data_IF_377374421916
#
_entry.id   IF_377374421916
#
_cell.length_a   1.000
_cell.length_b   1.000
_cell.length_c   1.000
_cell.angle_alpha   90.00
_cell.angle_beta   90.00
_cell.angle_gamma   90.00
#
_symmetry.space_group_name_H-M   'P 1'
#
loop_
_entity.id
_entity.type
_entity.pdbx_description
1 polymer ?
#
# COMPACT_ATOMS: atom_id res chain seq x y z
N UNK A 1 -33.10 38.41 -6.90
CA UNK A 1 -32.88 37.63 -8.24
C UNK A 1 -31.77 38.40 -8.96
N UNK A 2 -30.99 39.61 -8.92
CA UNK A 2 -30.49 40.75 -9.50
C UNK A 2 -29.19 40.24 -9.63
N UNK A 3 -28.29 38.78 -9.21
CA UNK A 3 -26.62 38.48 -8.83
C UNK A 3 -26.77 37.92 -10.30
N UNK A 4 -27.78 36.72 -10.65
CA UNK A 4 -27.35 35.64 -11.47
C UNK A 4 -26.90 36.27 -13.08
N UNK A 5 -28.65 36.89 -13.24
CA UNK A 5 -28.96 37.09 -14.72
C UNK A 5 -27.23 38.09 -15.04
N UNK A 6 -26.70 38.74 -14.51
CA UNK A 6 -25.33 40.00 -14.59
C UNK A 6 -24.28 38.74 -14.65
N UNK A 7 -24.24 37.63 -14.00
CA UNK A 7 -22.95 37.22 -13.88
C UNK A 7 -23.12 36.18 -15.26
N UNK A 8 -24.79 35.66 -15.94
CA UNK A 8 -24.31 34.78 -17.07
C UNK A 8 -24.18 35.71 -18.21
N UNK A 9 -24.58 37.09 -18.50
CA UNK A 9 -24.60 38.25 -19.34
C UNK A 9 -23.07 38.51 -19.61
N UNK A 10 -22.42 38.61 -18.20
CA UNK A 10 -21.17 38.94 -18.18
C UNK A 10 -20.04 37.68 -18.35
N UNK A 11 -20.33 36.83 -18.32
CA UNK A 11 -19.63 35.45 -18.41
C UNK A 11 -19.90 34.82 -20.10
N UNK A 12 -20.61 35.52 -20.69
CA UNK A 12 -21.21 34.88 -22.24
C UNK A 12 -22.02 34.35 -22.20
N UNK A 13 -22.42 33.42 -21.26
CA UNK A 13 -23.31 32.49 -20.84
C UNK A 13 -24.70 32.26 -21.63
N UNK A 14 -25.07 31.59 -22.87
CA UNK A 14 -26.11 31.45 -23.51
C UNK A 14 -27.30 30.79 -21.70
N UNK A 15 -28.53 31.35 -21.83
CA UNK A 15 -29.67 30.56 -21.39
C UNK A 15 -30.88 31.17 -21.95
N UNK A 16 -31.79 30.56 -21.69
CA UNK A 16 -33.24 30.79 -21.96
C UNK A 16 -34.27 31.16 -20.55
N UNK A 17 -35.35 32.42 -20.91
CA UNK A 17 -36.19 32.37 -19.59
C UNK A 17 -37.48 31.89 -20.12
N UNK A 18 -38.27 30.70 -19.57
CA UNK A 18 -39.31 30.77 -19.79
C UNK A 18 -40.20 31.19 -18.66
N UNK A 19 -42.02 30.83 -18.57
CA UNK A 19 -42.65 30.93 -17.57
C UNK A 19 -42.62 29.86 -16.32
N UNK A 20 -41.65 29.11 -16.44
CA UNK A 20 -41.71 27.67 -16.06
C UNK A 20 -40.07 28.24 -15.27
N UNK A 21 -39.18 28.39 -16.08
CA UNK A 21 -37.73 29.28 -15.25
C UNK A 21 -36.76 29.06 -16.15
N UNK A 22 -35.35 29.93 -15.65
CA UNK A 22 -34.24 29.89 -16.49
C UNK A 22 -33.70 28.88 -16.83
N UNK A 23 -33.11 28.57 -18.34
CA UNK A 23 -32.33 27.58 -18.65
C UNK A 23 -31.30 27.64 -19.02
N UNK A 24 -30.04 27.16 -18.58
CA UNK A 24 -28.25 27.17 -18.37
C UNK A 24 -28.26 25.77 -19.94
N UNK A 25 -28.02 25.91 -20.99
CA UNK A 25 -27.74 24.70 -22.27
C UNK A 25 -26.95 24.12 -21.33
N UNK A 26 -25.39 24.43 -20.90
CA UNK A 26 -24.68 24.60 -21.03
C UNK A 26 -23.84 23.81 -19.42
N UNK A 27 -22.66 24.47 -19.37
CA UNK A 27 -22.60 24.33 -17.37
C UNK A 27 -22.71 25.58 -17.26
N UNK A 28 -22.20 25.88 -15.55
CA UNK A 28 -22.44 26.96 -14.85
C UNK A 28 -21.97 26.97 -13.97
N UNK A 29 -20.41 27.61 -14.03
CA UNK A 29 -19.54 28.01 -12.86
C UNK A 29 -19.77 29.46 -12.24
N UNK A 30 -20.49 28.83 -10.99
CA UNK A 30 -20.73 30.30 -9.74
C UNK A 30 -19.69 30.13 -8.78
N UNK A 31 -18.46 29.13 -8.73
CA UNK A 31 -17.61 29.14 -7.66
C UNK A 31 -16.92 30.39 -7.16
N UNK A 32 -17.02 30.53 -5.97
CA UNK A 32 -16.48 31.66 -4.76
C UNK A 32 -17.38 32.85 -5.22
N UNK A 33 -18.61 33.23 -5.89
CA UNK A 33 -19.26 34.01 -6.19
C UNK A 33 -20.16 34.35 -4.51
N UNK A 34 -20.38 35.73 -4.75
CA UNK A 34 -21.17 36.25 -3.52
C UNK A 34 -22.79 36.38 -4.00
N UNK A 35 -23.00 34.70 -4.88
CA UNK A 35 -24.58 34.39 -4.65
C UNK A 35 -24.84 34.24 -3.62
N UNK A 36 -26.20 34.34 -2.91
CA UNK A 36 -26.89 33.51 -2.15
C UNK A 36 -28.30 33.23 -2.31
N UNK A 37 -28.81 33.00 -3.73
CA UNK A 37 -29.88 32.43 -4.06
C UNK A 37 -29.91 32.25 -5.53
N UNK A 38 -30.69 31.40 -6.01
CA UNK A 38 -30.91 30.54 -7.40
C UNK A 38 -32.32 30.66 -7.49
N UNK A 39 -32.57 31.33 -8.73
CA UNK A 39 -34.15 31.34 -9.54
C UNK A 39 -35.11 30.11 -9.19
N UNK A 40 -35.88 30.10 -8.78
CA UNK A 40 -37.17 28.67 -8.86
C UNK A 40 -37.19 28.05 -10.61
N UNK A 41 -37.05 26.94 -10.57
CA UNK A 41 -36.97 26.19 -11.73
C UNK A 41 -35.88 26.45 -12.80
N UNK A 42 -34.59 26.47 -11.92
CA UNK A 42 -33.62 26.62 -12.99
C UNK A 42 -33.09 25.25 -13.54
N UNK A 43 -32.58 25.00 -14.51
CA UNK A 43 -32.53 23.57 -15.18
C UNK A 43 -30.81 24.60 -15.74
N UNK A 44 -30.36 23.14 -15.57
CA UNK A 44 -28.89 23.36 -16.01
C UNK A 44 -28.36 22.25 -16.72
N UNK A 45 -28.08 22.39 -18.10
CA UNK A 45 -27.64 20.94 -18.70
C UNK A 45 -26.71 19.84 -18.75
N UNK A 46 -25.66 20.99 -18.21
CA UNK A 46 -24.13 20.26 -17.56
C UNK A 46 -23.89 20.28 -16.08
N UNK A 47 -22.87 20.41 -15.85
CA UNK A 47 -22.25 20.84 -14.40
C UNK A 47 -22.72 22.13 -13.54
N UNK A 48 -23.33 22.07 -12.71
CA UNK A 48 -23.71 23.64 -11.64
C UNK A 48 -22.33 23.25 -10.81
N UNK A 49 -21.34 24.35 -10.77
CA UNK A 49 -20.56 24.62 -9.38
C UNK A 49 -21.04 25.96 -8.85
N UNK A 50 -21.51 25.32 -7.63
CA UNK A 50 -21.57 26.56 -6.63
C UNK A 50 -20.73 26.44 -5.32
N UNK A 51 -19.84 25.82 -5.54
CA UNK A 51 -18.36 25.38 -4.14
C UNK A 51 -17.88 26.82 -3.84
N UNK A 52 -17.68 27.63 -2.53
CA UNK A 52 -17.58 28.27 -2.00
C UNK A 52 -18.45 29.74 -2.31
N UNK A 53 -19.81 29.36 -2.38
CA UNK A 53 -20.45 30.76 -2.43
C UNK A 53 -21.47 30.92 -1.31
N UNK A 54 -22.34 31.25 -1.41
CA UNK A 54 -22.68 32.06 0.43
C UNK A 54 -24.04 31.39 0.30
N UNK A 55 -24.55 30.16 -0.80
CA UNK A 55 -25.70 29.75 -1.15
C UNK A 55 -26.26 28.96 0.43
N UNK A 56 -27.71 29.02 0.89
CA UNK A 56 -28.04 28.65 2.09
C UNK A 56 -29.34 27.14 1.74
N UNK A 57 -30.14 27.67 0.37
CA UNK A 57 -31.15 26.93 -0.15
C UNK A 57 -30.70 26.87 -1.60
N UNK A 58 -30.91 25.63 -1.85
CA UNK A 58 -31.71 25.27 -3.04
C UNK A 58 -32.83 25.81 -3.79
N UNK A 59 -33.69 26.35 -4.59
CA UNK A 59 -34.86 26.04 -5.34
C UNK A 59 -35.86 24.74 -5.96
N UNK A 60 -36.61 24.64 -5.29
CA UNK A 60 -37.46 24.27 -5.84
C UNK A 60 -37.61 23.99 -7.22
N UNK A 61 -37.58 22.69 -7.75
CA UNK A 61 -37.41 21.95 -9.22
C UNK A 61 -36.38 22.29 -9.84
N UNK A 62 -35.20 22.49 -9.01
CA UNK A 62 -33.68 22.23 -9.51
C UNK A 62 -33.50 21.30 -10.43
N UNK A 63 -33.05 21.55 -11.11
CA UNK A 63 -32.79 20.11 -12.18
C UNK A 63 -30.86 20.32 -12.71
N UNK A 64 -30.05 19.84 -12.95
CA UNK A 64 -28.63 19.57 -13.00
C UNK A 64 -28.21 18.42 -14.09
N UNK A 65 -28.22 18.55 -15.36
CA UNK A 65 -28.18 17.29 -15.82
C UNK A 65 -26.60 16.33 -15.73
N UNK A 66 -25.42 17.22 -15.33
CA UNK A 66 -24.46 16.88 -14.86
C UNK A 66 -24.21 16.48 -13.51
N UNK A 67 -22.63 17.43 -13.25
CA UNK A 67 -22.53 17.03 -11.97
C UNK A 67 -23.08 18.60 -10.78
N UNK A 68 -23.23 18.29 -9.06
CA UNK A 68 -24.25 19.18 -8.98
C UNK A 68 -22.46 19.53 -7.69
N UNK A 69 -21.60 20.51 -7.68
CA UNK A 69 -20.59 20.70 -6.56
C UNK A 69 -21.36 21.65 -5.48
N UNK A 70 -21.98 21.55 -4.31
CA UNK A 70 -22.02 22.55 -3.43
C UNK A 70 -20.88 22.63 -2.24
N UNK A 71 -19.65 22.19 -2.47
CA UNK A 71 -19.14 22.07 -1.25
C UNK A 71 -18.36 23.35 -0.64
N UNK A 72 -18.49 23.32 0.30
CA UNK A 72 -17.72 24.27 1.19
C UNK A 72 -18.84 25.64 1.19
N UNK A 73 -20.32 25.45 1.25
CA UNK A 73 -21.33 26.22 1.01
C UNK A 73 -21.77 25.86 2.34
N UNK A 74 -22.94 27.18 2.80
CA UNK A 74 -23.72 26.95 4.23
C UNK A 74 -25.34 26.25 3.87
N UNK A 75 -25.12 25.74 2.82
CA UNK A 75 -26.45 24.11 2.56
C UNK A 75 -26.57 23.54 3.99
N UNK A 76 -28.00 23.51 4.22
CA UNK A 76 -28.27 22.67 5.11
C UNK A 76 -29.33 21.75 4.98
N UNK A 77 -29.85 21.50 3.88
CA UNK A 77 -30.94 20.95 3.25
C UNK A 77 -30.84 21.23 2.00
N UNK A 78 -31.20 20.06 1.24
CA UNK A 78 -31.52 19.95 -0.42
C UNK A 78 -33.09 19.52 -0.57
N UNK A 79 -33.61 20.27 -1.78
CA UNK A 79 -35.42 20.31 -2.23
C UNK A 79 -35.25 18.86 -2.50
N UNK A 80 -36.13 18.42 -2.09
CA UNK A 80 -37.45 17.33 -2.31
C UNK A 80 -37.15 16.85 -4.44
N UNK A 81 -37.04 16.03 -4.35
CA UNK A 81 -37.01 16.11 -5.77
C UNK A 81 -35.74 16.11 -6.61
N UNK A 82 -34.54 16.65 -6.24
CA UNK A 82 -33.47 17.01 -6.45
C UNK A 82 -33.15 15.82 -7.13
N UNK A 83 -32.91 15.77 -8.33
CA UNK A 83 -31.53 15.37 -9.85
C UNK A 83 -30.84 15.48 -10.08
N UNK A 84 -29.58 14.67 -10.02
CA UNK A 84 -28.16 15.40 -10.57
C UNK A 84 -27.72 13.68 -10.92
N UNK A 85 -27.41 14.14 -12.23
CA UNK A 85 -27.36 13.00 -13.22
C UNK A 85 -25.73 12.25 -13.08
N UNK A 86 -24.82 13.28 -12.91
CA UNK A 86 -23.34 13.13 -12.74
C UNK A 86 -22.92 13.13 -11.20
N UNK A 87 -21.96 13.58 -10.76
CA UNK A 87 -21.39 13.68 -9.43
C UNK A 87 -22.12 14.42 -8.13
N UNK A 88 -22.46 14.94 -7.32
CA UNK A 88 -23.20 15.39 -6.23
C UNK A 88 -21.40 15.74 -4.88
N UNK A 89 -21.76 16.70 -4.78
CA UNK A 89 -20.76 17.43 -3.53
C UNK A 89 -20.82 18.27 -2.96
N UNK A 90 -21.39 17.32 -1.27
CA UNK A 90 -21.37 18.06 -0.22
C UNK A 90 -20.67 18.29 0.86
N UNK A 91 -19.67 18.45 0.24
CA UNK A 91 -18.02 17.99 1.17
C UNK A 91 -18.09 19.21 1.92
N UNK A 92 -18.03 19.42 3.42
CA UNK A 92 -17.93 20.48 4.81
C UNK A 92 -19.15 21.39 4.38
N UNK A 93 -20.07 20.83 4.42
CA UNK A 93 -21.42 21.89 4.07
C UNK A 93 -21.86 21.26 5.71
N UNK A 94 -23.07 22.07 5.72
CA UNK A 94 -23.86 22.13 7.16
C UNK A 94 -24.91 20.74 6.84
N UNK A 95 -25.21 20.01 6.32
CA UNK A 95 -26.39 19.43 5.73
C UNK A 95 -26.80 18.25 6.75
N UNK A 96 -27.47 17.74 7.31
CA UNK A 96 -27.66 17.06 8.45
C UNK A 96 -28.68 15.69 8.06
N UNK A 97 -29.45 16.02 7.03
CA UNK A 97 -30.21 14.77 6.29
C UNK A 97 -30.49 14.83 4.66
N UNK A 98 -30.69 14.51 3.78
CA UNK A 98 -30.67 13.92 2.56
C UNK A 98 -32.15 13.79 2.41
N UNK A 99 -32.82 14.05 1.19
CA UNK A 99 -34.36 13.82 0.63
C UNK A 99 -34.87 12.28 0.72
N UNK A 100 -35.90 12.05 0.64
CA UNK A 100 -36.23 10.52 0.58
C UNK A 100 -36.43 10.60 -1.26
N UNK A 101 -36.06 9.64 -1.76
CA UNK A 101 -35.81 9.55 -3.46
C UNK A 101 -34.84 10.44 -4.00
N UNK A 102 -33.73 10.83 -3.40
CA UNK A 102 -32.78 11.49 -4.10
C UNK A 102 -32.28 10.28 -4.67
N UNK A 103 -31.48 10.62 -6.11
CA UNK A 103 -30.79 9.85 -6.89
C UNK A 103 -29.32 10.36 -7.36
N UNK A 104 -28.69 10.08 -7.17
CA UNK A 104 -27.00 10.36 -8.23
C UNK A 104 -26.23 9.14 -8.64
N UNK A 105 -26.06 9.59 -10.05
CA UNK A 105 -26.23 9.12 -10.81
C UNK A 105 -24.57 8.22 -10.70
N UNK A 106 -23.65 9.05 -9.99
CA UNK A 106 -22.37 8.64 -10.13
C UNK A 106 -22.19 8.70 -8.50
N UNK A 107 -20.93 9.58 -8.23
CA UNK A 107 -20.38 9.86 -6.81
C UNK A 107 -20.89 10.49 -5.79
N UNK A 108 -21.65 10.57 -5.03
CA UNK A 108 -21.98 11.33 -3.50
C UNK A 108 -20.82 11.13 -2.60
N UNK A 109 -20.24 13.03 -2.28
CA UNK A 109 -19.38 13.31 -1.54
C UNK A 109 -19.80 14.32 -0.27
N UNK A 110 -20.17 13.43 0.89
CA UNK A 110 -20.78 13.86 2.11
C UNK A 110 -20.15 13.69 3.05
N UNK A 111 -18.82 14.07 3.12
CA UNK A 111 -17.30 13.85 4.18
C UNK A 111 -17.27 15.41 4.53
N UNK A 112 -17.03 15.05 6.08
CA UNK A 112 -17.63 16.12 6.79
C UNK A 112 -18.44 16.90 7.05
N UNK A 113 -19.40 16.14 6.79
CA UNK A 113 -20.91 17.01 6.49
C UNK A 113 -21.33 16.62 8.35
N UNK A 114 -22.33 17.18 8.62
CA UNK A 114 -23.20 16.80 9.95
C UNK A 114 -24.35 15.43 9.66
N UNK A 115 -24.11 15.03 8.84
CA UNK A 115 -25.52 14.16 8.32
C UNK A 115 -25.04 13.11 9.83
N UNK A 116 -26.33 12.29 9.84
CA UNK A 116 -26.57 11.06 10.80
C UNK A 116 -27.31 10.21 10.37
N UNK A 117 -27.88 10.35 9.71
CA UNK A 117 -28.97 9.24 8.46
C UNK A 117 -29.00 9.30 7.52
N UNK A 118 -29.34 8.58 6.24
CA UNK A 118 -28.97 8.41 5.05
C UNK A 118 -30.69 7.59 4.97
N UNK A 119 -31.41 8.04 4.01
CA UNK A 119 -32.65 7.67 3.44
C UNK A 119 -32.56 6.28 3.16
N UNK A 120 -33.49 6.01 3.20
CA UNK A 120 -34.31 4.50 2.96
C UNK A 120 -34.35 4.33 1.35
N UNK A 121 -33.72 3.46 1.01
CA UNK A 121 -33.39 3.51 -0.49
C UNK A 121 -32.45 4.47 -1.71
N UNK A 122 -31.89 4.60 -1.05
CA UNK A 122 -30.61 5.81 -1.44
C UNK A 122 -29.80 4.58 -2.30
N UNK A 123 -29.67 5.17 -3.53
CA UNK A 123 -28.74 4.43 -4.66
C UNK A 123 -27.85 5.07 -5.39
N UNK A 124 -26.50 5.15 -5.11
CA UNK A 124 -25.26 5.48 -5.32
C UNK A 124 -24.51 4.62 -6.28
N UNK A 125 -24.85 5.60 -7.76
CA UNK A 125 -24.16 4.76 -9.36
C UNK A 125 -22.40 4.30 -9.44
N UNK A 126 -21.89 5.72 -8.27
CA UNK A 126 -20.65 5.21 -8.14
C UNK A 126 -20.16 5.17 -6.37
N UNK A 127 -19.37 5.71 -6.45
CA UNK A 127 -18.23 5.87 -4.90
C UNK A 127 -19.18 6.83 -4.12
N UNK A 128 -19.31 6.74 -2.75
CA UNK A 128 -20.31 7.27 -1.78
C UNK A 128 -19.52 7.33 -0.28
N UNK A 129 -18.90 8.83 0.06
CA UNK A 129 -17.84 9.21 0.77
C UNK A 129 -18.75 9.76 2.21
N UNK A 130 -19.09 9.12 3.15
CA UNK A 130 -19.24 9.72 4.35
C UNK A 130 -18.12 10.24 5.59
N UNK A 131 -16.70 10.06 5.07
CA UNK A 131 -15.69 10.20 5.87
C UNK A 131 -15.73 11.57 6.62
N UNK A 132 -15.77 11.00 8.25
CA UNK A 132 -15.85 12.38 8.89
C UNK A 132 -17.11 12.94 9.26
N UNK A 133 -18.05 11.77 9.37
CA UNK A 133 -19.48 12.01 9.27
C UNK A 133 -19.86 11.70 10.57
N UNK A 134 -21.08 12.26 11.23
CA UNK A 134 -21.83 12.08 12.34
C UNK A 134 -22.29 10.47 12.42
N UNK A 135 -22.47 9.74 11.11
CA UNK A 135 -23.17 8.45 10.85
C UNK A 135 -22.96 7.41 12.17
N UNK A 136 -24.13 6.81 12.35
CA UNK A 136 -23.54 5.54 13.06
C UNK A 136 -24.18 4.44 12.43
N UNK A 137 -25.21 4.45 11.72
CA UNK A 137 -25.72 3.39 11.21
C UNK A 137 -25.94 3.55 9.46
N UNK A 138 -25.93 2.73 8.62
CA UNK A 138 -26.61 2.72 7.64
C UNK A 138 -27.50 2.02 6.92
N UNK A 139 -28.71 2.81 5.99
CA UNK A 139 -29.82 1.79 5.93
C UNK A 139 -29.65 0.42 5.10
N UNK A 140 -30.93 -0.39 5.46
CA UNK A 140 -31.04 -1.66 4.57
C UNK A 140 -30.77 -1.62 3.41
N UNK A 141 -29.87 -2.55 2.32
CA UNK A 141 -30.38 -2.67 1.21
C UNK A 141 -29.67 -1.68 0.44
N UNK A 142 -29.04 -0.91 1.32
CA UNK A 142 -27.64 0.25 0.28
C UNK A 142 -27.17 -0.64 -0.76
N UNK A 143 -26.54 -0.36 -1.67
CA UNK A 143 -26.22 -0.39 -3.07
C UNK A 143 -24.79 0.66 -3.54
N UNK A 144 -23.46 0.79 -3.39
CA UNK A 144 -22.73 1.41 -3.27
C UNK A 144 -22.07 0.62 -5.13
N UNK A 145 -21.88 1.56 -6.36
CA UNK A 145 -20.99 0.50 -7.17
C UNK A 145 -19.79 0.38 -7.26
N UNK A 146 -19.12 1.66 -6.54
CA UNK A 146 -18.07 2.18 -6.54
C UNK A 146 -17.44 1.87 -4.97
N UNK A 147 -16.31 2.82 -4.57
CA UNK A 147 -15.46 3.15 -3.22
C UNK A 147 -16.77 3.63 -1.84
N UNK A 148 -17.03 2.93 -0.85
CA UNK A 148 -17.46 3.57 0.01
C UNK A 148 -16.60 3.48 1.09
N UNK A 149 -16.37 5.01 1.90
CA UNK A 149 -15.82 5.87 2.48
C UNK A 149 -16.49 5.78 4.04
N UNK A 150 -16.42 5.11 5.26
CA UNK A 150 -16.63 5.09 6.14
C UNK A 150 -15.76 5.81 7.33
N UNK A 151 -14.40 6.15 6.78
CA UNK A 151 -13.55 6.27 7.83
C UNK A 151 -13.63 7.78 8.62
N UNK A 152 -13.27 7.55 9.70
CA UNK A 152 -13.38 8.49 11.09
C UNK A 152 -15.25 8.60 11.46
N UNK A 153 -16.16 7.49 10.98
CA UNK A 153 -17.24 7.97 11.59
C UNK A 153 -17.84 7.16 12.42
N UNK A 154 -18.74 7.24 13.31
CA UNK A 154 -19.32 6.73 14.85
C UNK A 154 -19.82 5.40 14.12
N UNK A 155 -19.91 4.41 13.13
CA UNK A 155 -20.65 3.34 12.65
C UNK A 155 -19.99 2.28 13.59
N UNK A 156 -20.72 1.31 14.24
CA UNK A 156 -20.77 0.39 15.55
C UNK A 156 -20.87 -1.30 14.22
N UNK A 157 -21.74 -1.43 13.39
CA UNK A 157 -22.53 -2.04 12.66
C UNK A 157 -22.52 -1.67 11.28
N UNK A 158 -22.24 -2.88 10.21
CA UNK A 158 -22.80 -2.72 8.77
C UNK A 158 -23.85 -3.39 8.71
N UNK A 159 -24.85 -3.07 7.81
CA UNK A 159 -26.24 -3.73 7.67
C UNK A 159 -25.65 -4.99 6.96
N UNK A 160 -26.64 -6.11 6.90
CA UNK A 160 -26.90 -7.24 6.16
C UNK A 160 -26.95 -6.97 4.86
N UNK A 161 -26.17 -7.77 4.45
CA UNK A 161 -26.10 -7.59 2.55
C UNK A 161 -25.42 -6.83 1.69
N UNK A 162 -24.82 -5.72 2.66
CA UNK A 162 -24.53 -4.91 2.22
C UNK A 162 -23.52 -5.08 0.97
N UNK A 163 -23.48 -4.31 -0.45
CA UNK A 163 -22.46 -4.80 -1.35
C UNK A 163 -22.12 -3.85 -1.53
N UNK A 164 -20.24 -3.81 -1.95
CA UNK A 164 -19.66 -2.55 -1.85
C UNK A 164 -19.09 -3.39 -4.02
N UNK A 165 -19.27 -2.53 -5.00
CA UNK A 165 -18.60 -2.78 -5.96
C UNK A 165 -17.07 -2.88 -5.86
N UNK A 166 -16.47 -1.93 -5.44
CA UNK A 166 -15.63 -1.57 -5.00
C UNK A 166 -14.95 -1.41 -3.90
N UNK A 167 -14.19 -0.58 -3.25
CA UNK A 167 -13.52 -0.66 -1.99
C UNK A 167 -14.27 0.04 -1.01
N UNK A 168 -13.98 -0.86 0.37
CA UNK A 168 -14.72 -0.40 1.65
C UNK A 168 -13.24 0.37 2.50
N UNK A 169 -13.74 1.40 2.90
CA UNK A 169 -12.65 1.84 4.26
C UNK A 169 -13.60 2.05 5.28
N UNK A 170 -13.14 1.46 6.20
CA UNK A 170 -13.75 1.41 7.57
C UNK A 170 -12.80 2.11 8.41
N UNK A 171 -11.56 2.67 8.10
CA UNK A 171 -10.26 3.21 9.10
C UNK A 171 -10.92 4.42 10.24
N UNK A 172 -10.47 3.91 11.48
CA UNK A 172 -10.59 4.87 12.85
C UNK A 172 -12.63 4.77 12.57
N UNK A 173 -12.71 3.65 12.71
CA UNK A 173 -14.47 3.46 13.29
C UNK A 173 -14.40 2.39 14.19
N UNK A 174 -15.65 2.58 14.86
CA UNK A 174 -15.80 2.08 16.17
C UNK A 174 -16.17 0.24 15.84
N UNK A 175 -16.56 -0.35 14.68
CA UNK A 175 -16.73 -1.71 14.14
C UNK A 175 -15.95 -2.76 14.99
N UNK A 176 -16.90 -3.61 15.61
CA UNK A 176 -16.29 -5.03 15.92
C UNK A 176 -16.34 -6.15 15.19
N UNK A 177 -17.32 -6.31 14.09
CA UNK A 177 -18.07 -7.43 13.50
C UNK A 177 -17.96 -6.55 12.34
N UNK A 178 -17.98 -7.62 11.19
CA UNK A 178 -18.21 -7.43 9.78
C UNK A 178 -19.35 -8.47 9.53
N UNK A 179 -20.41 -8.23 8.70
CA UNK A 179 -21.64 -8.75 8.74
C UNK A 179 -21.53 -10.09 8.11
N UNK A 180 -22.03 -11.59 8.03
CA UNK A 180 -21.87 -12.13 7.29
C UNK A 180 -22.45 -12.13 5.74
N UNK A 181 -21.24 -12.32 4.45
CA UNK A 181 -21.80 -12.63 3.44
C UNK A 181 -21.33 -11.51 2.54
N UNK A 182 -20.72 -10.02 3.30
CA UNK A 182 -20.04 -8.93 3.13
C UNK A 182 -19.25 -9.12 1.58
N UNK A 183 -19.42 -8.94 0.77
CA UNK A 183 -18.42 -9.02 -0.05
C UNK A 183 -18.01 -7.66 -0.79
N UNK A 184 -16.53 -7.38 -1.13
CA UNK A 184 -15.96 -6.22 -1.50
C UNK A 184 -15.12 -6.49 -2.68
N UNK A 185 -15.56 -5.76 -3.89
CA UNK A 185 -14.74 -6.13 -4.96
C UNK A 185 -13.58 -5.52 -5.04
N UNK A 186 -12.32 -4.31 -4.29
CA UNK A 186 -11.67 -3.97 -4.43
C UNK A 186 -10.98 -4.21 -2.94
N UNK A 187 -10.83 -3.14 -2.41
CA UNK A 187 -9.60 -3.10 -0.99
C UNK A 187 -10.55 -3.03 0.42
N UNK A 188 -10.42 -3.95 1.31
CA UNK A 188 -10.98 -3.66 2.59
C UNK A 188 -9.73 -3.04 3.66
N UNK A 189 -10.21 -1.52 4.21
CA UNK A 189 -9.29 -1.50 5.16
C UNK A 189 -10.12 -1.18 6.41
N UNK A 190 -9.18 -1.53 7.54
CA UNK A 190 -9.63 -1.73 8.92
C UNK A 190 -8.76 -1.27 9.96
N UNK A 191 -7.80 -0.82 9.33
CA UNK A 191 -6.54 0.03 10.59
C UNK A 191 -7.56 1.05 11.39
N UNK A 192 -7.41 0.39 12.56
CA UNK A 192 -8.07 1.81 13.80
C UNK A 192 -9.41 1.13 14.22
N UNK A 193 -9.74 -0.25 13.90
CA UNK A 193 -11.05 -0.51 14.02
C UNK A 193 -10.60 -1.32 15.20
N UNK A 194 -11.73 -1.86 15.96
CA UNK A 194 -11.72 -2.83 17.21
C UNK A 194 -12.42 -3.89 16.99
N UNK A 195 -12.01 -4.42 15.37
CA UNK A 195 -11.99 -6.38 14.79
C UNK A 195 -11.40 -7.11 15.76
N UNK A 196 -12.31 -8.12 16.08
CA UNK A 196 -10.95 -9.23 16.65
C UNK A 196 -11.49 -11.04 16.10
N UNK A 197 -12.27 -10.65 15.05
CA UNK A 197 -12.25 -11.69 13.83
C UNK A 197 -13.16 -11.18 12.66
N UNK A 198 -13.01 -12.08 11.88
CA UNK A 198 -13.70 -11.97 10.52
C UNK A 198 -14.51 -12.66 10.39
N UNK A 199 -16.10 -12.76 9.49
CA UNK A 199 -16.86 -13.60 9.52
C UNK A 199 -16.23 -14.78 8.33
N UNK A 200 -17.12 -15.96 8.18
CA UNK A 200 -16.89 -17.19 7.34
C UNK A 200 -17.24 -16.37 5.76
N UNK A 201 -16.42 -16.89 5.03
CA UNK A 201 -16.87 -16.78 3.40
C UNK A 201 -16.72 -15.36 2.83
N UNK A 202 -15.50 -14.43 3.81
CA UNK A 202 -15.56 -13.43 3.46
C UNK A 202 -14.30 -13.40 2.55
N UNK A 203 -15.01 -12.62 0.94
CA UNK A 203 -13.77 -12.41 -0.07
C UNK A 203 -13.75 -11.10 -0.04
N UNK A 204 -12.38 -10.85 -0.39
CA UNK A 204 -11.87 -9.26 -0.85
C UNK A 204 -11.16 -9.38 -1.92
N UNK A 205 -11.73 -8.76 -3.54
CA UNK A 205 -10.87 -9.24 -4.58
C UNK A 205 -9.68 -8.32 -4.87
N UNK A 206 -9.03 -7.69 -4.03
CA UNK A 206 -8.23 -6.50 -3.97
C UNK A 206 -7.36 -7.05 -2.37
N UNK A 207 -6.74 -5.96 -1.94
CA UNK A 207 -6.18 -5.83 -0.80
C UNK A 207 -7.26 -5.83 0.59
N UNK A 208 -6.68 -6.78 1.29
CA UNK A 208 -6.95 -6.55 3.12
C UNK A 208 -5.70 -5.77 3.72
N UNK A 209 -6.90 -5.11 4.47
CA UNK A 209 -5.71 -3.81 5.41
C UNK A 209 -6.28 -4.07 6.75
N UNK A 210 -5.42 -5.39 7.72
CA UNK A 210 -6.04 -5.24 9.16
C UNK A 210 -5.12 -5.11 10.57
N UNK A 211 -3.60 -4.26 9.49
CA UNK A 211 -2.65 -4.06 10.97
C UNK A 211 -3.39 -3.14 11.47
N UNK A 212 -2.38 -3.19 12.41
CA UNK A 212 -2.96 -2.73 14.21
C UNK A 212 -4.23 -3.50 14.50
N UNK A 213 -5.14 -3.79 14.26
CA UNK A 213 -5.98 -4.85 15.00
C UNK A 213 -5.97 -5.45 15.45
N UNK A 214 -7.08 -5.72 16.57
CA UNK A 214 -7.30 -7.00 17.61
C UNK A 214 -7.42 -8.05 17.29
N UNK A 215 -7.51 -9.05 15.62
CA UNK A 215 -7.63 -9.88 15.42
C UNK A 215 -6.39 -10.64 15.91
N UNK A 216 -6.67 -11.92 16.51
CA UNK A 216 -6.13 -13.05 16.58
C UNK A 216 -6.23 -14.14 15.99
N UNK A 217 -7.03 -14.31 14.94
CA UNK A 217 -7.49 -15.70 14.11
C UNK A 217 -7.83 -15.32 12.73
N UNK A 218 -7.48 -15.48 11.61
CA UNK A 218 -8.81 -15.42 10.10
C UNK A 218 -9.04 -16.59 10.02
N UNK A 219 -10.66 -16.86 9.61
CA UNK A 219 -11.14 -17.88 8.94
C UNK A 219 -11.19 -18.40 8.26
N UNK A 220 -11.26 -20.11 8.64
CA UNK A 220 -10.97 -20.97 6.87
C UNK A 220 -11.52 -20.52 5.61
N UNK A 221 -10.64 -20.18 4.92
CA UNK A 221 -10.97 -20.11 3.35
C UNK A 221 -11.19 -19.25 2.74
N UNK A 222 -10.45 -18.03 3.74
CA UNK A 222 -10.50 -16.42 3.32
C UNK A 222 -9.58 -17.19 2.42
N UNK A 223 -10.35 -15.90 1.12
CA UNK A 223 -9.59 -15.57 0.28
C UNK A 223 -9.63 -13.84 0.04
N UNK A 224 -7.95 -13.79 -0.80
CA UNK A 224 -7.81 -12.40 -1.02
C UNK A 224 -6.63 -12.38 -2.18
N UNK A 225 -7.18 -11.81 -3.31
CA UNK A 225 -6.99 -11.82 -4.53
C UNK A 225 -5.77 -10.66 -4.84
N UNK A 226 -5.53 -9.90 -3.92
CA UNK A 226 -4.31 -8.99 -3.82
C UNK A 226 -3.35 -9.45 -2.54
N UNK A 227 -3.28 -8.29 -1.90
CA UNK A 227 -2.16 -8.18 -0.36
C UNK A 227 -3.25 -8.43 0.82
N UNK A 228 -2.51 -8.70 1.52
CA UNK A 228 -2.78 -8.58 2.98
C UNK A 228 -1.93 -8.42 3.98
N UNK A 229 -2.29 -7.54 4.83
CA UNK A 229 -1.27 -6.81 5.77
C UNK A 229 -2.13 -7.42 7.31
N UNK A 230 -0.96 -7.62 7.76
CA UNK A 230 -1.53 -8.20 9.40
C UNK A 230 -0.47 -7.63 10.33
N UNK A 231 0.32 -6.81 10.00
CA UNK A 231 1.22 -5.73 11.24
C UNK A 231 0.68 -5.54 12.36
N UNK A 232 1.74 -6.18 13.35
CA UNK A 232 1.30 -5.81 14.13
C UNK A 232 -0.06 -6.04 14.95
N UNK A 233 -0.68 -7.54 13.89
CA UNK A 233 -1.82 -7.91 15.40
C UNK A 233 -1.42 -8.89 15.94
N UNK A 234 -2.83 -9.47 16.68
CA UNK A 234 -1.87 -10.54 17.43
C UNK A 234 -2.39 -12.14 17.26
N UNK A 235 -2.18 -12.43 15.89
CA UNK A 235 -1.98 -13.39 15.33
C UNK A 235 -0.90 -14.32 15.36
N UNK A 236 -0.99 -15.62 15.94
CA UNK A 236 -0.09 -16.50 16.02
C UNK A 236 -0.03 -17.91 15.12
N UNK A 237 -0.86 -17.72 14.35
CA UNK A 237 -1.49 -18.41 13.25
C UNK A 237 -2.41 -18.16 12.42
N UNK A 238 -1.53 -18.97 10.87
CA UNK A 238 -2.51 -18.92 9.59
C UNK A 238 -3.12 -20.00 9.12
N UNK A 239 -4.16 -19.26 8.61
CA UNK A 239 -5.37 -20.30 8.27
C UNK A 239 -4.74 -21.56 7.63
N UNK A 240 -5.21 -23.24 7.03
CA UNK A 240 -4.36 -23.92 6.37
C UNK A 240 -5.15 -23.49 4.83
N UNK A 241 -4.26 -23.63 3.76
CA UNK A 241 -5.21 -23.16 2.58
C UNK A 241 -5.30 -22.03 1.91
N UNK A 242 -4.36 -20.97 3.07
CA UNK A 242 -4.58 -19.73 2.89
C UNK A 242 -3.82 -19.05 1.46
N UNK A 243 -4.15 -18.48 0.51
CA UNK A 243 -3.76 -18.06 -0.52
C UNK A 243 -4.04 -16.53 -0.57
N UNK A 244 -2.49 -15.82 -0.65
CA UNK A 244 -2.38 -14.43 -0.97
C UNK A 244 -1.52 -13.89 -2.57
N UNK A 245 -2.28 -13.33 -3.73
CA UNK A 245 -2.13 -13.17 -4.75
C UNK A 245 -0.92 -12.28 -4.75
N UNK A 246 -0.87 -11.48 -3.97
CA UNK A 246 0.09 -9.96 -3.71
C UNK A 246 1.16 -10.27 -2.77
N UNK A 247 1.35 -9.02 -1.77
CA UNK A 247 1.77 -9.24 -0.47
C UNK A 247 1.66 -9.63 0.52
N UNK A 248 2.05 -10.44 1.19
CA UNK A 248 1.37 -11.08 2.40
C UNK A 248 2.36 -10.12 3.99
N UNK A 249 1.89 -9.22 4.69
CA UNK A 249 2.64 -8.69 5.72
C UNK A 249 2.38 -9.18 6.89
N UNK A 250 3.15 -9.55 7.67
CA UNK A 250 3.37 -10.36 9.39
C UNK A 250 3.72 -9.61 10.15
N UNK A 251 4.80 -8.39 9.71
CA UNK A 251 5.77 -7.86 10.65
C UNK A 251 5.30 -7.88 11.69
N UNK A 252 5.54 -7.77 12.78
CA UNK A 252 5.42 -7.42 14.32
C UNK A 252 4.75 -8.12 15.11
N UNK A 253 4.34 -9.42 14.15
CA UNK A 253 2.94 -10.45 15.11
C UNK A 253 3.36 -11.34 15.46
N UNK A 254 2.36 -11.94 16.60
CA UNK A 254 3.42 -13.27 17.15
C UNK A 254 3.74 -14.57 16.54
N UNK A 255 3.81 -14.57 15.15
CA UNK A 255 3.73 -15.68 14.49
C UNK A 255 4.54 -16.47 14.48
N UNK A 256 4.84 -17.97 14.93
CA UNK A 256 5.69 -18.95 15.12
C UNK A 256 5.93 -19.87 13.86
N UNK A 257 5.22 -20.14 13.68
CA UNK A 257 5.11 -21.18 12.07
C UNK A 257 4.56 -20.39 10.89
N UNK A 258 4.43 -21.15 9.97
CA UNK A 258 3.68 -20.62 8.84
C UNK A 258 3.06 -22.35 8.40
N UNK A 259 1.71 -22.28 7.92
CA UNK A 259 0.86 -23.43 7.42
C UNK A 259 2.22 -23.99 6.62
N UNK A 260 2.12 -25.46 6.26
CA UNK A 260 2.06 -26.07 4.67
C UNK A 260 1.19 -25.81 3.40
N UNK A 261 2.23 -25.19 2.59
CA UNK A 261 1.15 -25.05 1.10
C UNK A 261 1.03 -23.85 1.11
N UNK A 262 1.31 -22.68 2.28
CA UNK A 262 1.37 -21.32 1.91
C UNK A 262 1.79 -20.92 0.74
N UNK A 263 0.83 -20.24 -0.20
CA UNK A 263 1.47 -19.84 -1.26
C UNK A 263 1.65 -18.21 -1.52
N UNK A 264 2.50 -17.24 -1.37
CA UNK A 264 2.30 -15.82 -1.44
C UNK A 264 2.87 -15.61 -2.91
N UNK A 265 2.05 -14.91 -3.74
CA UNK A 265 2.30 -14.68 -5.63
C UNK A 265 3.48 -13.26 -5.18
N UNK A 266 3.48 -12.29 -4.44
CA UNK A 266 4.51 -11.21 -4.46
C UNK A 266 4.86 -11.71 -3.52
N UNK A 267 5.43 -10.62 -2.37
CA UNK A 267 6.30 -10.25 -0.81
C UNK A 267 5.70 -11.10 -0.22
N UNK A 268 6.81 -11.44 0.58
CA UNK A 268 6.34 -11.79 2.09
C UNK A 268 7.46 -11.43 3.09
N UNK A 269 6.38 -10.23 4.25
CA UNK A 269 7.14 -9.59 5.10
C UNK A 269 7.25 -10.58 6.38
N UNK A 270 8.29 -11.03 7.30
CA UNK A 270 8.09 -11.89 8.83
C UNK A 270 8.40 -10.91 9.69
N UNK A 271 8.98 -9.59 8.96
CA UNK A 271 9.91 -9.02 9.75
C UNK A 271 9.34 -8.72 11.90
N UNK A 272 10.64 -8.99 12.42
CA UNK A 272 10.34 -9.20 13.98
C UNK A 272 9.14 -9.97 14.30
N UNK A 273 9.12 -10.98 13.88
CA UNK A 273 8.54 -11.80 13.75
C UNK A 273 8.95 -13.10 15.01
N UNK A 274 8.11 -13.85 15.59
CA UNK A 274 8.58 -15.12 16.34
C UNK A 274 8.75 -16.56 15.69
N UNK A 275 9.31 -16.22 14.85
CA UNK A 275 9.39 -17.70 13.43
C UNK A 275 10.78 -18.06 13.65
N UNK A 276 11.09 -19.52 13.71
CA UNK A 276 11.97 -20.54 13.86
C UNK A 276 12.40 -20.99 12.69
N UNK A 277 11.41 -21.53 12.19
CA UNK A 277 11.47 -22.28 10.88
C UNK A 277 10.37 -22.10 9.75
N UNK A 278 10.54 -22.23 8.76
CA UNK A 278 9.89 -21.82 7.32
C UNK A 278 9.49 -23.54 7.21
N UNK A 279 8.01 -23.45 6.53
CA UNK A 279 7.52 -24.50 6.07
C UNK A 279 8.17 -25.32 4.59
N UNK A 280 8.63 -26.28 4.39
CA UNK A 280 8.71 -26.95 2.65
C UNK A 280 8.44 -26.49 1.77
N UNK A 281 8.16 -26.47 0.95
CA UNK A 281 7.96 -25.72 -0.39
C UNK A 281 7.60 -24.95 -0.42
N UNK A 282 7.77 -24.21 0.57
CA UNK A 282 7.28 -22.67 1.02
C UNK A 282 7.93 -22.13 -0.50
N UNK A 283 7.12 -21.20 -1.66
CA UNK A 283 7.27 -19.98 -2.85
C UNK A 283 6.91 -18.75 -2.33
N UNK A 284 7.89 -17.80 -2.47
CA UNK A 284 7.88 -16.44 -2.68
C UNK A 284 8.29 -16.06 -4.42
N UNK A 285 7.05 -15.23 -4.51
CA UNK A 285 7.36 -14.62 -5.74
C UNK A 285 8.02 -13.67 -6.14
N UNK A 286 8.49 -13.17 -5.07
CA UNK A 286 8.75 -11.56 -4.84
C UNK A 286 9.75 -11.68 -3.55
N UNK A 287 9.59 -10.49 -2.33
CA UNK A 287 11.28 -10.43 -2.16
C UNK A 287 10.22 -11.05 -0.79
N UNK A 288 11.40 -11.53 0.14
CA UNK A 288 11.12 -12.31 1.27
C UNK A 288 11.82 -11.80 2.52
N UNK A 289 11.26 -11.33 3.86
CA UNK A 289 11.96 -10.64 4.85
C UNK A 289 11.78 -11.18 6.30
N UNK A 290 13.04 -12.01 6.58
CA UNK A 290 13.17 -12.50 7.60
C UNK A 290 13.74 -11.34 8.74
N UNK A 291 14.02 -10.49 8.25
CA UNK A 291 15.11 -9.64 9.11
C UNK A 291 14.37 -9.71 10.93
N UNK A 292 15.47 -9.81 11.66
CA UNK A 292 15.21 -9.42 13.05
C UNK A 292 14.20 -10.75 13.75
N UNK A 293 14.22 -11.78 12.82
CA UNK A 293 13.40 -12.97 13.18
C UNK A 293 14.48 -13.84 13.79
N UNK A 294 14.17 -14.87 14.64
CA UNK A 294 14.45 -16.15 15.23
C UNK A 294 15.21 -17.54 14.27
N UNK A 295 15.35 -17.14 13.16
CA UNK A 295 15.18 -18.22 12.37
C UNK A 295 16.35 -18.96 12.12
N UNK A 296 17.18 -20.13 12.47
CA UNK A 296 18.73 -20.23 12.56
C UNK A 296 18.53 -21.73 11.30
N UNK A 297 17.67 -22.00 10.34
CA UNK A 297 17.88 -22.71 9.47
C UNK A 297 16.72 -22.41 7.88
N UNK A 298 17.10 -22.14 6.93
CA UNK A 298 16.04 -22.14 5.50
C UNK A 298 16.10 -23.60 5.42
N UNK A 299 14.56 -23.77 4.71
CA UNK A 299 14.52 -25.13 3.95
C UNK A 299 14.98 -25.31 3.06
N UNK A 300 15.05 -26.97 2.81
CA UNK A 300 15.86 -27.34 0.96
C UNK A 300 14.96 -26.44 0.46
N UNK A 301 15.57 -26.32 -1.09
CA UNK A 301 14.99 -26.18 -2.56
C UNK A 301 14.03 -24.73 -2.28
N UNK A 302 14.07 -23.74 -1.03
CA UNK A 302 13.58 -22.50 -0.91
C UNK A 302 14.08 -21.60 -2.13
N UNK A 303 13.02 -21.31 -2.69
CA UNK A 303 12.96 -19.98 -4.13
C UNK A 303 12.79 -18.94 -3.76
N UNK A 304 13.16 -17.47 -3.84
CA UNK A 304 13.03 -16.49 -3.79
C UNK A 304 13.16 -15.97 -5.00
N UNK A 305 11.42 -14.99 -5.72
CA UNK A 305 11.82 -14.97 -6.97
C UNK A 305 12.41 -13.38 -7.00
N UNK A 306 12.46 -12.46 -5.94
CA UNK A 306 13.28 -11.28 -5.47
C UNK A 306 13.74 -11.53 -4.70
N UNK A 307 14.39 -10.40 -3.49
CA UNK A 307 15.71 -9.86 -2.52
C UNK A 307 15.15 -10.53 -1.42
N UNK A 308 16.34 -11.53 -0.34
CA UNK A 308 15.68 -12.43 0.51
C UNK A 308 17.20 -11.13 1.28
N UNK A 309 16.20 -11.03 2.81
CA UNK A 309 16.66 -10.45 4.16
C UNK A 309 16.70 -11.14 4.95
N UNK A 310 17.86 -11.62 5.25
CA UNK A 310 18.34 -12.39 6.68
C UNK A 310 19.01 -11.68 7.90
N UNK A 311 19.18 -10.23 7.55
CA UNK A 311 19.67 -9.60 8.35
C UNK A 311 19.65 -9.46 10.01
N UNK A 312 20.09 -9.24 10.91
CA UNK A 312 19.90 -9.84 12.59
C UNK A 312 19.38 -11.43 13.15
N UNK A 313 19.16 -12.00 12.01
CA UNK A 313 18.55 -13.53 12.58
C UNK A 313 19.63 -14.58 12.88
N UNK A 314 19.69 -15.67 13.28
CA UNK A 314 20.14 -16.38 14.37
C UNK A 314 20.62 -17.31 13.22
N UNK A 315 20.94 -16.96 12.00
CA UNK A 315 21.21 -18.25 10.80
C UNK A 315 22.86 -18.46 10.69
N UNK A 316 23.14 -19.63 10.93
CA UNK A 316 24.34 -20.06 10.90
C UNK A 316 25.29 -20.55 9.89
N UNK A 317 24.06 -21.19 8.65
CA UNK A 317 24.55 -21.62 7.46
C UNK A 317 23.24 -21.45 6.19
N UNK A 318 23.13 -21.01 4.84
CA UNK A 318 22.28 -21.34 3.59
C UNK A 318 22.47 -22.46 3.41
N UNK A 319 21.13 -23.11 2.93
CA UNK A 319 20.91 -24.76 2.19
C UNK A 319 21.59 -24.39 0.90
N UNK A 320 22.22 -25.77 0.49
CA UNK A 320 22.75 -26.18 -0.99
C UNK A 320 21.54 -25.73 -1.77
N UNK A 321 22.05 -25.04 -3.55
CA UNK A 321 21.05 -24.84 -3.94
C UNK A 321 19.89 -23.88 -3.59
N UNK A 322 20.44 -22.17 -3.06
CA UNK A 322 19.94 -21.81 -2.79
C UNK A 322 19.83 -20.48 -3.71
N UNK A 323 18.27 -20.16 -3.93
CA UNK A 323 18.41 -19.16 -5.28
C UNK A 323 17.94 -18.14 -5.00
N UNK A 324 18.35 -16.87 -4.92
CA UNK A 324 18.26 -15.47 -4.87
C UNK A 324 17.54 -14.49 -6.58
N UNK A 325 16.71 -14.65 -7.18
CA UNK A 325 16.77 -13.56 -8.22
C UNK A 325 17.17 -12.41 -7.93
N UNK A 326 16.71 -11.95 -6.75
CA UNK A 326 17.29 -10.53 -6.47
C UNK A 326 18.53 -10.34 -5.62
N UNK A 327 18.65 -9.76 -4.62
CA UNK A 327 19.60 -9.15 -3.36
C UNK A 327 19.14 -10.11 -2.42
N UNK A 328 20.40 -10.46 -1.97
CA UNK A 328 20.82 -11.27 -0.64
C UNK A 328 21.76 -10.90 0.35
N UNK A 329 20.76 -10.22 1.44
CA UNK A 329 21.37 -9.36 2.90
C UNK A 329 21.36 -10.49 4.01
N UNK A 330 22.60 -10.84 4.78
CA UNK A 330 22.83 -10.96 5.56
C UNK A 330 23.70 -10.46 6.74
N UNK A 331 23.13 -9.21 6.65
CA UNK A 331 23.61 -8.56 7.85
C UNK A 331 23.89 -8.82 9.16
N UNK A 332 24.80 -8.64 10.07
CA UNK A 332 24.51 -9.41 11.43
C UNK A 332 24.17 -10.59 11.51
N UNK A 333 24.47 -11.91 10.82
CA UNK A 333 24.13 -13.06 10.56
C UNK A 333 25.32 -13.68 11.30
N UNK A 334 25.22 -14.57 12.16
CA UNK A 334 26.36 -15.62 12.27
C UNK A 334 26.66 -16.54 10.99
N UNK A 335 26.89 -16.34 9.98
CA UNK A 335 27.12 -17.14 8.81
C UNK A 335 28.70 -17.29 8.96
N UNK A 336 29.55 -18.08 8.68
CA UNK A 336 30.61 -18.12 8.83
C UNK A 336 31.27 -18.88 6.92
N UNK A 337 30.74 -19.10 6.01
CA UNK A 337 30.49 -19.64 4.87
C UNK A 337 29.44 -19.63 4.00
N UNK A 338 29.51 -19.50 2.73
CA UNK A 338 28.60 -19.55 1.52
C UNK A 338 28.49 -20.78 0.91
N UNK A 339 27.19 -21.59 0.75
CA UNK A 339 27.33 -22.61 0.09
C UNK A 339 27.97 -23.04 -1.60
N UNK A 340 28.61 -23.60 -1.55
CA UNK A 340 28.52 -23.71 -3.37
C UNK A 340 27.05 -24.37 -4.02
N UNK A 341 27.34 -23.52 -5.41
CA UNK A 341 26.01 -23.15 -6.50
C UNK A 341 24.90 -21.91 -5.32
N UNK A 342 24.97 -21.53 -4.62
CA UNK A 342 24.83 -20.25 -3.90
C UNK A 342 24.33 -19.44 -5.55
N UNK A 343 23.14 -18.84 -5.37
CA UNK A 343 22.85 -17.99 -6.79
C UNK A 343 22.48 -16.90 -6.38
N UNK A 344 23.06 -15.43 -6.64
CA UNK A 344 22.05 -14.29 -6.30
C UNK A 344 22.26 -13.54 -7.73
N UNK A 345 20.89 -13.09 -7.93
CA UNK A 345 20.87 -12.16 -9.39
C UNK A 345 20.98 -10.62 -9.05
N UNK A 346 21.29 -9.73 -8.01
CA UNK A 346 21.19 -8.73 -7.36
C UNK A 346 22.60 -8.30 -6.28
N UNK A 347 22.54 -7.57 -5.51
CA UNK A 347 23.47 -7.56 -4.22
C UNK A 347 24.21 -8.75 -3.44
N UNK A 348 25.15 -9.05 -3.09
CA UNK A 348 25.07 -9.58 -1.17
C UNK A 348 25.76 -8.43 -0.58
N UNK A 349 24.87 -8.72 0.64
CA UNK A 349 25.22 -7.76 1.95
C UNK A 349 25.85 -8.87 2.85
N UNK A 350 26.78 -9.01 3.34
CA UNK A 350 27.73 -9.54 4.13
C UNK A 350 28.53 -8.72 5.17
N UNK A 351 27.93 -7.85 5.55
CA UNK A 351 27.93 -6.59 6.43
C UNK A 351 28.46 -7.42 7.97
N UNK A 352 28.70 -7.26 9.05
CA UNK A 352 28.73 -8.05 10.56
C UNK A 352 29.08 -9.27 10.28
N UNK A 353 28.69 -10.23 9.12
CA UNK A 353 29.08 -11.92 9.20
C UNK A 353 30.70 -12.38 9.18
N UNK A 354 30.96 -13.75 9.13
CA UNK A 354 32.39 -14.17 9.65
C UNK A 354 32.83 -14.60 8.66
N UNK A 355 32.01 -14.29 7.26
CA UNK A 355 32.30 -15.07 6.25
C UNK A 355 33.52 -14.35 5.49
N UNK A 356 35.21 -15.21 5.19
CA UNK A 356 35.58 -14.70 4.76
C UNK A 356 37.05 -15.40 3.77
N UNK A 357 35.68 -15.71 3.16
CA UNK A 357 35.79 -16.60 1.48
C UNK A 357 34.63 -16.93 0.74
N UNK A 358 34.42 -16.54 -0.99
CA UNK A 358 33.28 -16.62 -1.36
C UNK A 358 33.83 -17.84 -2.42
N UNK A 359 32.22 -18.24 -2.45
CA UNK A 359 32.75 -19.68 -2.94
C UNK A 359 32.86 -19.52 -4.89
N UNK A 360 33.30 -20.44 -5.59
CA UNK A 360 33.69 -20.30 -6.55
C UNK A 360 32.10 -20.61 -7.34
N UNK A 361 32.03 -19.93 -8.51
CA UNK A 361 30.91 -19.54 -9.29
C UNK A 361 29.61 -18.77 -8.72
N UNK A 362 29.39 -18.20 -7.65
CA UNK A 362 28.87 -16.67 -7.62
C UNK A 362 28.46 -16.34 -8.67
N UNK A 363 27.28 -16.11 -8.97
CA UNK A 363 27.13 -15.81 -10.32
C UNK A 363 27.47 -14.32 -11.17
N UNK A 364 27.57 -14.29 -12.23
CA UNK A 364 28.35 -13.09 -12.89
C UNK A 364 27.36 -11.92 -12.53
N UNK A 365 27.87 -10.72 -12.20
CA UNK A 365 28.19 -9.43 -11.41
C UNK A 365 27.32 -9.29 -10.40
N UNK A 366 27.63 -10.06 -9.46
CA UNK A 366 26.74 -9.74 -7.79
C UNK A 366 28.11 -8.41 -6.98
N UNK A 367 27.21 -7.28 -6.68
CA UNK A 367 28.09 -6.07 -6.10
C UNK A 367 27.47 -7.17 -4.52
N UNK A 368 28.84 -7.23 -4.07
CA UNK A 368 29.59 -7.48 -2.76
C UNK A 368 29.39 -6.07 -1.56
N UNK A 369 28.87 -6.47 -0.70
CA UNK A 369 29.51 -5.47 0.65
C UNK A 369 29.99 -6.67 1.81
N UNK A 370 31.26 -6.10 2.11
CA UNK A 370 31.82 -6.86 2.95
C UNK A 370 32.38 -6.15 4.61
N UNK A 371 32.25 -6.28 5.64
CA UNK A 371 32.85 -5.52 6.49
C UNK A 371 34.10 -5.95 6.68
N UNK A 372 34.96 -4.81 6.98
CA UNK A 372 36.35 -4.84 7.97
C UNK A 372 36.46 -3.66 8.53
N UNK A 373 37.54 -3.41 9.48
CA UNK A 373 37.69 -2.03 10.49
C UNK A 373 37.96 -0.36 9.03
N UNK A 374 37.74 -0.52 8.08
CA UNK A 374 37.67 0.36 7.23
C UNK A 374 36.69 0.33 5.80
N UNK A 375 35.57 -0.19 6.58
CA UNK A 375 34.18 -0.18 5.72
C UNK A 375 34.30 0.15 4.25
N UNK A 376 34.42 -1.27 3.01
CA UNK A 376 34.99 -1.67 1.88
C UNK A 376 33.54 -2.23 1.21
N UNK A 377 33.30 -1.56 -0.14
CA UNK A 377 32.43 -2.94 -1.14
C UNK A 377 33.53 -3.15 -2.23
N UNK A 378 32.79 -4.23 -2.35
CA UNK A 378 33.30 -4.94 -3.70
C UNK A 378 32.49 -5.68 -4.52
N UNK A 379 32.51 -4.59 -5.46
CA UNK A 379 32.00 -5.36 -6.67
C UNK A 379 32.06 -6.46 -7.84
N UNK A 380 32.08 -7.69 -7.82
CA UNK A 380 32.61 -8.91 -8.43
C UNK A 380 31.96 -8.97 -9.73
N UNK A 381 32.43 -8.55 -11.18
CA UNK A 381 32.24 -8.25 -12.28
C UNK A 381 32.90 -9.79 -12.94
N UNK A 382 32.08 -10.30 -13.92
CA UNK A 382 32.81 -11.54 -15.06
C UNK A 382 34.12 -11.89 -14.94
N UNK A 383 35.19 -10.47 -15.08
CA UNK A 383 36.46 -10.75 -15.28
C UNK A 383 37.08 -9.69 -14.70
N UNK A 384 36.34 -8.71 -13.53
CA UNK A 384 36.87 -7.65 -12.96
C UNK A 384 36.23 -7.47 -11.21
N UNK A 385 37.22 -6.69 -10.48
CA UNK A 385 36.46 -6.73 -9.17
C UNK A 385 36.96 -5.07 -9.04
N UNK A 386 35.98 -4.68 -8.43
CA UNK A 386 36.09 -3.14 -8.23
C UNK A 386 35.77 -3.13 -6.76
N UNK A 387 36.83 -2.25 -6.30
CA UNK A 387 36.96 -2.16 -4.89
C UNK A 387 36.32 -0.42 -4.86
N UNK A 388 35.44 -0.03 -3.59
CA UNK A 388 35.13 1.02 -2.94
C UNK A 388 35.62 1.44 -1.83
N UNK A 389 35.60 2.82 -0.96
CA UNK A 389 35.58 2.75 0.37
C UNK A 389 34.86 3.93 0.84
N UNK A 390 33.94 4.09 1.67
CA UNK A 390 33.01 5.22 2.54
C UNK A 390 33.90 6.18 3.01
N UNK A 391 34.97 5.77 3.15
CA UNK A 391 35.85 7.15 4.25
C UNK A 391 36.67 7.99 3.17
N UNK A 392 36.15 8.50 3.55
CA UNK A 392 37.50 10.05 2.88
C UNK A 392 38.52 10.40 3.54
N UNK A 393 39.02 9.11 4.52
CA UNK A 393 40.82 9.10 5.58
C UNK A 393 41.59 7.92 4.48
N UNK A 394 40.77 7.44 3.13
CA UNK A 394 41.84 6.69 2.61
C UNK A 394 42.63 7.96 1.58
N UNK A 395 43.65 8.31 2.13
CA UNK A 395 44.28 9.63 1.55
C UNK A 395 45.09 9.09 -0.06
N UNK A 396 45.46 8.25 0.36
CA UNK A 396 45.66 7.41 -1.36
C UNK A 396 45.59 5.55 -1.31
N UNK A 397 44.52 4.74 -2.24
CA UNK A 397 45.46 3.50 -2.58
C UNK A 397 46.74 3.11 -2.53
N UNK A 398 47.11 3.90 -2.69
CA UNK A 398 48.82 3.13 -3.22
C UNK A 398 49.34 2.95 -1.99
N UNK A 399 49.11 3.41 -0.54
CA UNK A 399 49.55 2.99 0.60
C UNK A 399 49.01 1.95 0.80
N UNK A 400 47.69 1.62 0.79
CA UNK A 400 47.35 0.14 0.58
C UNK A 400 48.03 -0.89 0.38
N UNK A 401 48.24 -0.80 -0.88
CA UNK A 401 49.16 -1.69 -2.15
C UNK A 401 50.50 -1.96 -2.14
N UNK A 402 50.95 -0.51 -2.08
CA UNK A 402 52.65 -0.46 -2.09
C UNK A 402 52.95 -1.28 -0.84
N UNK A 403 52.43 -1.52 0.34
CA UNK A 403 52.87 -2.79 1.43
C UNK A 403 53.20 -4.47 1.00
N UNK A 404 52.85 -3.91 0.08
CA UNK A 404 52.30 -5.95 -0.70
C UNK A 404 52.48 -5.79 -1.94
N UNK A 405 53.84 -6.27 -2.47
CA UNK A 405 54.30 -6.38 -3.51
C UNK A 405 53.62 -7.30 -4.60
N UNK A 406 53.60 -6.78 -5.89
CA UNK A 406 52.54 -7.12 -6.96
C UNK A 406 50.87 -7.24 -6.62
N UNK A 407 50.65 -6.42 -7.23
CA UNK A 407 49.18 -5.59 -7.82
C UNK A 407 49.20 -4.91 -9.06
N UNK A 408 48.62 -5.15 -10.13
CA UNK A 408 48.89 -4.32 -11.40
C UNK A 408 47.26 -3.57 -11.89
N UNK A 409 47.45 -2.35 -10.81
CA UNK A 409 46.50 -1.79 -11.34
C UNK A 409 46.11 -0.89 -12.57
N UNK A 410 45.51 -0.35 -13.40
CA UNK A 410 45.29 0.20 -14.26
C UNK A 410 44.43 1.26 -13.88
N UNK A 411 44.98 2.72 -13.77
CA UNK A 411 44.30 3.79 -12.98
C UNK A 411 43.57 3.74 -14.17
N UNK A 412 42.00 4.21 -14.48
CA UNK A 412 41.24 5.46 -15.12
C UNK A 412 40.57 6.64 -13.52
N UNK A 413 41.54 7.68 -14.39
CA UNK A 413 41.17 9.15 -13.71
C UNK A 413 39.80 9.32 -13.20
N UNK A 414 40.03 8.51 -11.79
CA UNK A 414 38.66 9.11 -11.17
C UNK A 414 38.95 8.52 -9.70
N UNK A 415 38.81 9.15 -8.39
CA UNK A 415 38.82 8.69 -6.74
C UNK A 415 37.35 8.33 -6.42
N UNK A 416 37.32 6.69 -6.73
CA UNK A 416 36.45 6.68 -6.49
C UNK A 416 35.87 4.97 -6.57
N UNK A 417 36.56 4.45 -7.67
CA UNK A 417 36.78 2.46 -7.89
C UNK A 417 38.04 2.15 -8.66
N UNK A 418 38.26 1.01 -7.96
CA UNK A 418 39.40 0.24 -8.30
C UNK A 418 38.99 -1.30 -8.67
N UNK A 419 39.53 -1.19 -10.40
CA UNK A 419 39.23 -2.41 -10.95
C UNK A 419 40.47 -3.03 -11.10
N UNK A 420 40.40 -4.89 -10.98
CA UNK A 420 41.58 -5.91 -10.66
C UNK A 420 41.26 -6.69 -11.66
N UNK A 421 41.95 -6.97 -12.20
CA UNK A 421 42.39 -8.39 -13.71
C UNK A 421 42.69 -9.72 -13.05
N UNK A 422 42.03 -10.46 -13.95
CA UNK A 422 41.86 -11.83 -13.62
C UNK A 422 42.87 -12.80 -13.40
N UNK A 423 44.44 -12.61 -13.37
CA UNK A 423 45.93 -13.09 -13.03
C UNK A 423 46.03 -12.76 -11.72
N UNK A 424 45.74 -11.47 -11.20
CA UNK A 424 45.40 -10.94 -9.68
C UNK A 424 44.99 -11.68 -8.47
N UNK A 425 43.21 -11.77 -9.35
CA UNK A 425 42.42 -13.22 -8.63
C UNK A 425 42.88 -14.35 -8.03
N UNK A 426 43.98 -15.01 -8.74
CA UNK A 426 43.95 -16.73 -8.37
C UNK A 426 44.99 -16.28 -7.06
N UNK A 427 45.91 -15.18 -7.29
CA UNK A 427 46.81 -14.43 -6.30
C UNK A 427 46.35 -14.33 -5.12
N UNK A 428 45.58 -12.82 -5.23
CA UNK A 428 44.39 -12.22 -3.98
C UNK A 428 43.50 -13.41 -3.32
N UNK A 429 43.17 -14.36 -3.82
CA UNK A 429 42.46 -15.72 -3.47
C UNK A 429 43.23 -16.57 -2.65
N UNK A 430 44.29 -16.77 -3.32
CA UNK A 430 45.73 -17.78 -2.51
C UNK A 430 45.55 -17.16 -1.55
N UNK A 431 46.10 -15.92 -1.87
CA UNK A 431 46.82 -14.49 -0.48
C UNK A 431 45.89 -14.32 0.52
N UNK A 432 44.72 -14.16 0.15
CA UNK A 432 43.45 -13.95 1.36
C UNK A 432 43.38 -15.63 2.36
N UNK A 433 43.68 -17.14 1.23
CA UNK A 433 43.77 -18.17 2.44
C UNK A 433 45.13 -17.78 3.60
N UNK A 434 46.07 -17.14 3.00
CA UNK A 434 47.16 -16.38 3.50
C UNK A 434 47.24 -15.37 4.68
N UNK A 435 46.16 -14.57 4.64
CA UNK A 435 45.98 -13.38 5.28
C UNK A 435 45.15 -14.00 6.58
N UNK A 436 44.08 -15.04 6.32
CA UNK A 436 43.47 -15.05 7.40
C UNK A 436 44.16 -16.40 7.86
N UNK A 437 45.03 -17.01 7.61
CA UNK A 437 46.22 -17.79 9.10
C UNK A 437 46.63 -17.08 9.72
N UNK A 438 46.83 -15.54 9.55
CA UNK A 438 47.44 -15.26 10.77
C UNK A 438 47.04 -14.29 11.13
N UNK A 439 45.65 -14.47 12.49
CA UNK A 439 46.06 -14.17 13.84
C UNK A 439 44.88 -15.06 14.68
#
# INVERSE_FOLDING_TARGET
MKNLKEILLKSNIEFTETPQGLTVGGSLDLRGTQITSLPEGLTVGRDLDLSRTQITVLPQGLTVGGSLDLSRTQITVLPEGLTVGGYLDLLGTQITSLPEGLTVGRDLDLSRTQITVLPQGLTVGGSLDLSRTQITSLPEGLTVGGYLDLRGTQITVLPQGLTVGGSLDLRETQITVLPQGLTVGGYLYLLGTQITSLPEGLTVGGYLDLSGTQITVLPQGLTVGGSLYLSRTQITSLPEGLTVGGYLDLSGTQITVLPQGLTVGGSLDLRETQITVLPQGLTVGGYLDLSGTQITVLPQGLTVGGSLDLSRTQITSLPEGLTVSGSLYLSGTQITSLPEGLTVGGSLDLLGTQITVLPEGLTKDVKVRIENKSKWSLIVGKNTIKIGCEERSVTSWKEFFDKKEFISTNPKEYPGDYELIVNDFHNAVKKQKLFFRKK
#
